data_IF_940409709801
#
_entry.id   IF_940409709801
#
_cell.length_a   1.000
_cell.length_b   1.000
_cell.length_c   1.000
_cell.angle_alpha   90.00
_cell.angle_beta   90.00
_cell.angle_gamma   90.00
#
_symmetry.space_group_name_H-M   'P 1'
#
loop_
_entity.id
_entity.type
_entity.pdbx_description
1 polymer ?
#
# COMPACT_ATOMS: atom_id res chain seq x y z
N UNK A 1 -36.92 -29.77 60.69
CA UNK A 1 -36.55 -30.35 59.15
C UNK A 1 -37.79 -29.33 58.74
N UNK A 2 -36.35 -28.43 57.63
CA UNK A 2 -37.22 -28.44 56.21
C UNK A 2 -35.90 -26.96 56.10
N UNK A 3 -35.40 -27.38 54.33
CA UNK A 3 -34.33 -26.45 53.80
C UNK A 3 -35.24 -25.35 53.37
N UNK A 4 -34.59 -24.19 53.66
CA UNK A 4 -34.97 -23.13 52.31
C UNK A 4 -34.04 -23.58 51.26
N UNK A 5 -34.55 -24.05 49.96
CA UNK A 5 -33.36 -23.63 48.83
C UNK A 5 -33.88 -22.29 47.91
N UNK A 6 -32.88 -21.55 48.26
CA UNK A 6 -32.06 -20.25 47.79
C UNK A 6 -31.30 -20.31 46.43
N UNK A 7 -31.98 -20.52 45.29
CA UNK A 7 -31.75 -20.76 43.85
C UNK A 7 -30.71 -19.27 43.43
N UNK A 8 -29.33 -19.01 44.70
CA UNK A 8 -28.51 -18.27 43.67
C UNK A 8 -28.45 -18.37 42.71
N UNK A 9 -28.62 -17.86 41.34
CA UNK A 9 -28.30 -17.42 40.24
C UNK A 9 -26.85 -16.92 40.16
N UNK A 10 -25.94 -17.35 40.06
CA UNK A 10 -24.68 -16.68 40.00
C UNK A 10 -25.37 -15.68 38.29
N UNK A 11 -24.01 -14.86 39.25
CA UNK A 11 -24.07 -12.92 38.42
C UNK A 11 -23.27 -13.79 37.02
N UNK A 12 -24.08 -13.16 35.94
CA UNK A 12 -23.36 -12.95 34.67
C UNK A 12 -22.54 -12.58 35.42
N UNK A 13 -21.12 -12.96 34.56
CA UNK A 13 -20.44 -12.59 34.65
C UNK A 13 -19.61 -11.75 33.02
N UNK A 14 -19.50 -10.45 33.64
CA UNK A 14 -19.77 -9.21 32.27
C UNK A 14 -18.52 -9.39 31.55
N UNK A 15 -18.73 -9.71 29.85
CA UNK A 15 -17.24 -9.97 29.48
C UNK A 15 -16.18 -8.83 29.31
N UNK A 16 -15.08 -8.86 29.14
CA UNK A 16 -13.73 -8.33 29.60
C UNK A 16 -13.74 -6.83 29.26
N UNK A 17 -13.73 -6.40 29.82
CA UNK A 17 -13.68 -4.20 29.43
C UNK A 17 -11.98 -4.19 28.76
N UNK A 18 -11.03 -5.19 29.61
CA UNK A 18 -9.45 -4.77 29.78
C UNK A 18 -9.17 -5.35 28.49
N UNK A 19 -9.75 -5.77 27.27
CA UNK A 19 -8.87 -6.24 25.71
C UNK A 19 -8.54 -5.43 25.02
N UNK A 20 -9.11 -3.97 24.94
CA UNK A 20 -8.44 -2.84 24.25
C UNK A 20 -7.86 -1.81 25.05
N UNK A 21 -7.52 -1.59 26.42
CA UNK A 21 -6.72 -1.74 27.12
C UNK A 21 -5.34 -2.42 27.70
N UNK A 22 -5.35 -3.50 27.23
CA UNK A 22 -4.07 -4.37 27.50
C UNK A 22 -3.72 -4.22 26.28
N UNK A 23 -4.58 -4.11 24.79
CA UNK A 23 -3.80 -3.69 23.34
C UNK A 23 -3.05 -2.35 23.34
N UNK A 24 -3.63 -1.45 23.72
CA UNK A 24 -3.00 0.29 24.25
C UNK A 24 -1.88 0.17 24.75
N UNK A 25 -1.89 -0.53 25.72
CA UNK A 25 -0.57 -0.76 26.79
C UNK A 25 0.79 -1.29 25.89
N UNK A 26 0.15 -2.76 25.48
CA UNK A 26 1.06 -3.07 24.14
C UNK A 26 1.57 -2.42 23.43
N UNK A 27 0.51 -1.51 22.50
CA UNK A 27 0.90 -0.78 21.10
C UNK A 27 2.05 0.54 21.76
N UNK A 28 1.73 0.99 23.00
CA UNK A 28 2.32 1.96 23.95
C UNK A 28 3.62 1.63 24.30
N UNK A 29 4.51 0.67 24.50
CA UNK A 29 5.38 -0.26 24.67
C UNK A 29 6.16 -0.57 23.48
N UNK A 30 4.85 -0.78 22.22
CA UNK A 30 5.92 -1.10 21.07
C UNK A 30 6.40 0.02 20.39
N UNK A 31 5.43 1.22 20.65
CA UNK A 31 6.44 3.13 19.97
C UNK A 31 7.31 2.96 20.89
N UNK A 32 7.18 3.04 22.45
CA UNK A 32 8.84 3.09 23.18
C UNK A 32 9.67 2.16 23.43
N UNK A 33 9.32 1.35 22.23
CA UNK A 33 10.64 0.56 21.83
C UNK A 33 11.07 0.55 20.50
N UNK A 34 10.24 0.89 19.45
CA UNK A 34 10.57 1.77 18.40
C UNK A 34 12.36 2.88 18.19
N UNK A 35 11.52 3.57 18.87
CA UNK A 35 12.30 4.94 19.09
C UNK A 35 13.70 4.45 19.95
N UNK A 36 13.39 3.52 21.14
CA UNK A 36 14.85 3.02 21.46
C UNK A 36 15.55 2.55 20.44
N UNK A 37 15.58 1.55 19.21
CA UNK A 37 15.81 1.04 18.60
C UNK A 37 16.28 1.63 17.36
N UNK A 38 15.52 2.99 16.98
CA UNK A 38 16.20 4.24 16.38
C UNK A 38 17.36 4.96 16.79
N UNK A 39 17.11 5.19 18.28
CA UNK A 39 18.40 5.80 18.72
C UNK A 39 19.68 4.90 19.21
N UNK A 40 19.42 3.40 19.11
CA UNK A 40 20.54 2.56 19.25
C UNK A 40 21.11 2.27 18.21
N UNK A 41 20.52 1.95 16.68
CA UNK A 41 21.00 2.61 15.49
C UNK A 41 21.80 3.20 14.85
N UNK A 42 21.47 4.65 15.51
CA UNK A 42 22.20 5.76 15.30
C UNK A 42 23.30 6.47 16.22
N UNK A 43 23.60 5.68 17.49
CA UNK A 43 24.90 5.59 17.92
C UNK A 43 25.85 4.40 17.25
N UNK A 44 25.13 3.45 16.24
CA UNK A 44 26.11 2.84 15.65
C UNK A 44 26.79 3.38 14.29
N UNK A 45 26.10 4.68 13.95
CA UNK A 45 26.39 5.13 12.67
C UNK A 45 27.66 6.01 12.85
N UNK A 46 27.80 6.45 14.29
CA UNK A 46 28.95 7.49 14.39
C UNK A 46 30.72 6.51 14.77
N UNK A 47 30.51 5.05 14.74
CA UNK A 47 31.79 4.15 14.70
C UNK A 47 32.52 3.30 13.61
N UNK A 48 33.52 3.77 13.02
CA UNK A 48 34.33 3.19 12.29
C UNK A 48 35.59 2.08 12.53
N UNK A 49 35.32 1.91 13.59
CA UNK A 49 36.80 0.99 14.03
C UNK A 49 36.31 -0.47 14.65
N UNK A 50 37.31 -0.96 14.91
CA UNK A 50 37.26 -2.46 15.23
C UNK A 50 37.01 -2.68 16.86
N UNK A 51 36.48 -1.88 17.72
CA UNK A 51 36.47 -1.85 19.41
C UNK A 51 35.30 -2.98 19.64
N UNK A 52 35.81 -4.16 20.91
CA UNK A 52 35.31 -4.35 21.73
C UNK A 52 33.71 -3.97 21.96
N UNK A 53 33.76 -2.66 22.10
CA UNK A 53 32.70 -1.77 22.35
C UNK A 53 31.25 -2.33 21.23
N UNK A 54 31.77 -2.14 20.18
CA UNK A 54 31.26 -2.29 19.14
C UNK A 54 30.23 -3.00 19.22
N UNK A 55 30.83 -4.52 19.25
CA UNK A 55 30.13 -5.93 20.03
C UNK A 55 29.22 -5.76 21.20
N UNK A 56 29.03 -4.70 21.62
CA UNK A 56 27.94 -4.41 23.00
C UNK A 56 27.03 -3.38 22.28
N UNK A 57 27.61 -2.43 20.82
CA UNK A 57 26.33 -1.91 20.98
C UNK A 57 25.52 -2.74 19.89
N UNK A 58 26.33 -3.20 18.86
CA UNK A 58 25.55 -4.59 18.14
C UNK A 58 24.59 -4.98 18.45
N UNK A 59 24.96 -6.00 19.66
CA UNK A 59 23.96 -6.77 20.85
C UNK A 59 23.42 -5.59 21.81
N UNK A 60 23.45 -4.74 21.82
CA UNK A 60 22.08 -3.66 22.12
C UNK A 60 21.12 -3.38 21.01
N UNK A 61 21.66 -2.85 20.07
CA UNK A 61 21.01 -2.70 18.80
C UNK A 61 19.98 -4.42 18.45
N UNK A 62 20.37 -5.58 18.41
CA UNK A 62 19.78 -6.63 17.96
C UNK A 62 19.14 -6.95 19.09
N UNK A 63 19.36 -7.08 20.28
CA UNK A 63 18.09 -6.95 21.68
C UNK A 63 17.23 -6.05 21.39
N UNK A 64 17.72 -4.95 20.84
CA UNK A 64 16.29 -3.54 20.73
C UNK A 64 15.14 -4.13 19.58
N UNK A 65 16.18 -4.75 18.87
CA UNK A 65 15.54 -5.00 17.40
C UNK A 65 14.14 -6.41 18.25
N UNK A 66 14.81 -6.95 18.52
CA UNK A 66 14.08 -8.33 19.54
C UNK A 66 13.04 -7.82 20.05
N UNK A 67 13.22 -6.95 20.79
CA UNK A 67 12.30 -6.50 21.51
C UNK A 67 10.84 -5.57 20.94
N UNK A 68 10.81 -5.24 19.84
CA UNK A 68 10.39 -4.39 18.97
C UNK A 68 9.55 -5.51 17.96
N UNK A 69 10.35 -6.70 17.66
CA UNK A 69 9.42 -7.90 16.85
C UNK A 69 8.26 -8.86 17.92
N UNK A 70 8.95 -8.99 19.43
CA UNK A 70 8.15 -9.28 20.40
C UNK A 70 6.81 -8.40 20.31
N UNK A 71 6.79 -7.34 20.55
CA UNK A 71 5.68 -6.61 21.06
C UNK A 71 4.72 -6.43 19.52
N UNK A 72 5.32 -6.56 18.14
CA UNK A 72 4.87 -6.75 17.14
C UNK A 72 3.74 -8.07 16.97
N UNK A 73 4.57 -9.12 17.60
CA UNK A 73 4.33 -10.71 17.73
C UNK A 73 2.73 -10.89 18.10
N UNK A 74 3.17 -9.91 19.23
CA UNK A 74 2.10 -10.30 20.07
C UNK A 74 0.72 -9.13 19.75
N UNK A 75 0.98 -7.69 19.36
CA UNK A 75 0.02 -7.15 18.58
C UNK A 75 -0.68 -7.96 17.46
N UNK A 76 -0.10 -8.43 16.72
CA UNK A 76 -0.77 -8.96 15.27
C UNK A 76 -1.48 -10.50 15.65
N UNK A 77 -1.29 -10.85 16.89
CA UNK A 77 -1.76 -12.06 17.19
C UNK A 77 -3.27 -11.82 17.88
N UNK A 78 -3.64 -10.29 18.38
CA UNK A 78 -4.67 -9.93 18.97
C UNK A 78 -5.85 -10.50 17.98
N UNK A 79 -7.41 -10.30 18.66
CA UNK A 79 -8.46 -10.76 18.00
C UNK A 79 -9.06 -9.03 17.22
N UNK A 80 -9.26 -8.49 16.07
CA UNK A 80 -9.71 -7.72 15.76
C UNK A 80 -11.45 -7.53 15.63
N UNK A 81 -11.34 -6.76 17.06
CA UNK A 81 -12.97 -6.51 17.57
C UNK A 81 -13.54 -5.40 16.67
N UNK A 82 -12.72 -4.04 16.69
CA UNK A 82 -12.96 -3.14 16.36
C UNK A 82 -12.16 -2.06 15.12
N UNK A 83 -12.24 -1.07 14.65
CA UNK A 83 -11.94 -0.39 13.71
C UNK A 83 -10.44 0.24 14.21
N UNK A 84 -10.50 0.54 15.29
CA UNK A 84 -9.36 0.83 16.36
C UNK A 84 -8.49 -0.49 16.36
N UNK A 85 -8.93 -2.29 16.69
CA UNK A 85 -7.82 -2.74 16.63
C UNK A 85 -6.98 -3.17 15.40
N UNK A 86 -7.57 -3.13 14.39
CA UNK A 86 -7.30 -3.09 13.04
C UNK A 86 -6.40 -2.06 12.79
N UNK A 87 -6.73 -0.77 13.27
CA UNK A 87 -6.10 0.66 13.07
C UNK A 87 -4.23 -0.04 13.65
N UNK A 88 -4.32 -0.15 14.87
CA UNK A 88 -3.10 -0.46 16.00
C UNK A 88 -2.54 -1.86 14.89
N UNK A 89 -3.42 -2.48 14.83
CA UNK A 89 -2.14 -3.89 14.06
C UNK A 89 -1.72 -3.38 12.98
N UNK A 90 -2.76 -2.14 11.91
CA UNK A 90 -2.33 -1.83 10.70
C UNK A 90 -0.07 -1.24 10.76
N UNK A 91 -0.44 -0.39 11.82
CA UNK A 91 0.84 0.43 12.17
C UNK A 91 1.81 -0.40 12.63
N UNK A 92 1.22 -1.63 13.22
CA UNK A 92 2.46 -2.46 14.09
C UNK A 92 2.55 -3.38 12.67
N UNK A 93 1.97 -3.50 11.72
CA UNK A 93 2.57 -4.62 10.92
C UNK A 93 3.74 -3.62 9.82
N UNK A 94 3.42 -2.82 9.52
CA UNK A 94 4.66 -1.64 9.00
C UNK A 94 5.96 -1.62 9.59
N UNK A 95 5.68 -1.31 11.25
CA UNK A 95 6.65 -1.43 11.96
C UNK A 95 7.56 -2.49 11.73
N UNK A 96 6.82 -3.42 11.91
CA UNK A 96 7.54 -4.94 11.77
C UNK A 96 8.27 -4.94 10.37
N UNK A 97 7.61 -4.51 9.14
CA UNK A 97 8.02 -4.89 7.89
C UNK A 97 8.74 -4.18 7.61
N UNK A 98 9.26 -2.60 8.50
CA UNK A 98 10.46 -1.45 8.26
C UNK A 98 11.52 -2.27 9.30
N UNK A 99 11.18 -2.99 9.97
CA UNK A 99 12.72 -3.51 11.43
C UNK A 99 12.98 -4.98 10.91
N UNK A 100 12.54 -5.54 9.89
CA UNK A 100 12.90 -7.09 8.92
C UNK A 100 12.90 -6.69 7.38
N UNK A 101 12.90 -6.05 7.22
CA UNK A 101 12.84 -6.12 5.58
C UNK A 101 14.55 -5.35 5.35
N UNK A 102 14.97 -6.16 4.38
CA UNK A 102 16.70 -5.58 3.86
C UNK A 102 16.21 -4.56 2.49
N UNK A 103 15.04 -4.69 2.15
CA UNK A 103 14.79 -3.51 1.04
C UNK A 103 14.67 -1.81 0.63
N UNK A 104 15.58 -1.67 0.52
CA UNK A 104 15.04 -0.02 0.76
C UNK A 104 13.85 0.43 0.37
N UNK A 105 13.50 -0.19 -0.89
CA UNK A 105 12.46 0.03 -1.64
C UNK A 105 10.68 -0.14 -0.64
N UNK A 106 10.98 -0.80 -0.21
CA UNK A 106 9.63 -1.50 1.25
C UNK A 106 9.89 0.07 2.26
N UNK A 107 10.97 0.35 2.55
CA UNK A 107 10.88 0.87 3.58
C UNK A 107 10.80 2.52 3.20
N UNK A 108 11.22 3.05 2.15
CA UNK A 108 10.63 4.04 1.33
C UNK A 108 9.17 4.24 1.18
N UNK A 109 8.64 3.23 0.99
CA UNK A 109 7.21 3.31 1.02
C UNK A 109 6.45 3.57 2.23
N UNK A 110 6.74 3.05 3.14
CA UNK A 110 6.85 2.83 4.56
C UNK A 110 7.00 4.54 4.87
N UNK A 111 7.94 5.17 4.72
CA UNK A 111 8.28 6.53 4.97
C UNK A 111 7.27 7.36 4.11
N UNK A 112 7.26 7.01 2.89
CA UNK A 112 5.96 7.62 1.62
C UNK A 112 4.77 7.90 2.52
N UNK A 113 4.33 6.57 2.87
CA UNK A 113 2.88 6.64 4.11
C UNK A 113 3.05 7.30 5.11
N UNK A 114 3.96 7.06 5.66
CA UNK A 114 4.09 8.01 6.87
C UNK A 114 4.17 9.73 6.79
N UNK A 115 4.95 9.56 5.71
CA UNK A 115 5.03 11.57 5.23
C UNK A 115 3.59 12.08 4.75
N UNK A 116 2.69 10.80 4.10
CA UNK A 116 1.51 11.26 3.82
C UNK A 116 0.24 11.62 4.48
N UNK A 117 0.22 10.84 5.82
CA UNK A 117 -0.31 11.29 7.07
C UNK A 117 -0.28 12.90 7.39
N UNK A 118 1.07 13.69 6.92
CA UNK A 118 0.66 15.25 7.91
C UNK A 118 -0.21 16.18 6.29
N UNK A 119 0.17 15.59 5.11
CA UNK A 119 -0.53 15.70 3.69
C UNK A 119 -1.99 15.59 3.49
N UNK A 120 -2.38 14.25 4.19
CA UNK A 120 -3.37 13.86 3.71
C UNK A 120 -4.11 13.36 4.99
N UNK A 121 -6.07 13.31 4.98
CA UNK A 121 -6.57 12.39 6.34
C UNK A 121 -7.14 11.02 5.97
N UNK A 122 -5.78 11.02 5.14
CA UNK A 122 -5.97 8.99 4.35
C UNK A 122 -5.60 8.24 5.35
N UNK A 123 -6.35 8.51 6.48
CA UNK A 123 -5.67 7.15 7.46
C UNK A 123 -6.77 7.00 8.63
N UNK A 124 -7.92 6.38 8.20
CA UNK A 124 -8.82 5.51 9.12
C UNK A 124 -8.55 5.06 10.69
N UNK A 125 -7.39 4.94 10.80
CA UNK A 125 -6.89 4.88 12.05
C UNK A 125 -7.05 6.10 12.98
N UNK A 126 -7.08 7.09 12.70
CA UNK A 126 -7.90 7.99 13.54
C UNK A 126 -9.56 8.08 13.21
N UNK A 127 -9.72 8.35 14.84
CA UNK A 127 -11.44 8.32 15.33
C UNK A 127 -11.39 9.44 16.39
N UNK A 128 -12.01 10.20 15.62
CA UNK A 128 -12.30 11.86 16.07
C UNK A 128 -12.87 11.72 17.50
N UNK A 129 -13.51 11.22 17.63
CA UNK A 129 -14.55 10.63 19.10
C UNK A 129 -13.15 10.41 20.45
N UNK A 130 -12.23 9.97 20.02
CA UNK A 130 -10.99 9.42 20.72
C UNK A 130 -9.66 10.09 20.51
N UNK A 131 -9.34 11.45 21.14
CA UNK A 131 -8.09 12.14 20.69
C UNK A 131 -6.65 11.50 21.50
N UNK A 132 -7.30 10.68 22.61
CA UNK A 132 -6.39 9.97 23.26
C UNK A 132 -5.63 8.94 22.94
N UNK A 133 -6.10 8.04 21.30
CA UNK A 133 -5.94 7.13 20.86
C UNK A 133 -5.17 7.90 19.42
N UNK A 134 -5.83 8.80 18.97
CA UNK A 134 -5.46 9.77 17.80
C UNK A 134 -3.73 10.44 18.47
N UNK A 135 -3.87 10.57 19.54
CA UNK A 135 -2.88 11.32 20.14
C UNK A 135 -1.33 10.12 20.45
N UNK A 136 -1.75 8.85 20.05
CA UNK A 136 -1.02 7.63 20.52
C UNK A 136 -1.03 7.16 18.60
N UNK A 137 -1.51 7.43 18.35
CA UNK A 137 -0.98 6.91 16.80
C UNK A 137 -0.50 7.83 15.88
N UNK A 138 0.24 9.28 16.00
CA UNK A 138 0.47 10.31 15.73
C UNK A 138 2.15 9.86 16.52
N UNK A 139 2.28 9.57 17.84
CA UNK A 139 3.72 9.25 18.24
C UNK A 139 3.78 7.83 17.59
N UNK A 140 2.93 6.77 17.20
CA UNK A 140 3.01 5.86 16.65
C UNK A 140 3.91 5.79 15.38
N UNK A 141 3.26 6.78 13.95
CA UNK A 141 3.63 7.15 12.79
C UNK A 141 5.06 7.88 12.94
N UNK A 142 4.88 8.87 14.28
CA UNK A 142 6.44 9.94 14.37
C UNK A 142 7.56 8.95 14.56
N UNK A 143 7.41 8.10 15.35
CA UNK A 143 8.60 6.97 15.76
C UNK A 143 8.65 5.90 14.35
N UNK A 144 8.01 5.94 13.39
CA UNK A 144 8.36 4.55 12.29
C UNK A 144 8.93 5.71 10.96
N UNK A 145 8.24 7.19 11.14
CA UNK A 145 8.67 8.05 10.07
C UNK A 145 10.36 8.33 10.50
N UNK A 146 10.48 8.54 11.68
CA UNK A 146 12.09 9.14 12.10
C UNK A 146 12.84 7.50 11.97
N UNK A 147 12.53 6.23 12.18
CA UNK A 147 12.67 5.09 11.91
C UNK A 147 13.60 4.88 10.12
N UNK A 148 12.39 4.91 9.01
CA UNK A 148 12.19 4.79 8.01
C UNK A 148 12.68 5.93 6.98
N UNK A 149 13.17 7.06 7.56
CA UNK A 149 13.83 8.37 7.36
C UNK A 149 15.57 7.90 7.22
N UNK A 150 15.87 7.27 8.41
CA UNK A 150 17.07 7.11 8.17
C UNK A 150 18.08 8.46 8.82
N UNK A 151 19.11 8.52 8.82
CA UNK A 151 20.05 9.67 9.18
C UNK A 151 19.93 11.02 7.62
N UNK A 152 18.21 11.58 8.38
CA UNK A 152 18.60 12.54 7.35
C UNK A 152 17.39 13.01 5.94
N UNK A 153 15.95 12.99 6.13
CA UNK A 153 15.64 13.92 5.32
C UNK A 153 14.17 14.11 5.76
N UNK A 154 12.79 15.40 5.73
CA UNK A 154 11.77 15.24 5.79
C UNK A 154 11.16 16.86 5.04
N UNK A 155 10.16 16.48 4.49
CA UNK A 155 9.41 17.79 4.66
C UNK A 155 7.82 17.44 3.80
N UNK A 156 6.74 17.72 4.23
CA UNK A 156 5.75 18.95 4.32
C UNK A 156 4.55 18.78 3.78
N UNK A 157 3.22 19.33 4.39
CA UNK A 157 2.44 20.06 3.54
C UNK A 157 0.83 19.44 2.54
N UNK A 158 -0.40 19.60 3.10
CA UNK A 158 -1.46 19.35 2.50
C UNK A 158 -2.73 20.31 3.13
N UNK A 159 -3.82 20.07 2.19
CA UNK A 159 -4.87 21.14 2.12
C UNK A 159 -6.47 20.35 2.43
N UNK A 160 -7.61 21.11 2.46
CA UNK A 160 -8.75 20.46 2.76
C UNK A 160 -9.87 20.74 2.09
N UNK A 161 -11.19 20.55 1.81
CA UNK A 161 -12.02 20.83 0.44
C UNK A 161 -13.51 20.31 0.83
N UNK A 162 -14.76 20.35 -0.06
CA UNK A 162 -15.81 19.61 -0.26
C UNK A 162 -16.29 20.25 -1.68
N UNK A 163 -17.53 20.21 -2.25
CA UNK A 163 -18.65 19.81 -2.24
C UNK A 163 -19.08 18.78 -3.03
N UNK A 164 -20.15 17.97 -2.26
CA UNK A 164 -20.82 16.53 -3.42
C UNK A 164 -21.61 16.95 -4.13
N UNK A 165 -21.29 16.61 -5.45
CA UNK A 165 -22.44 16.18 -6.43
C UNK A 165 -22.07 14.83 -7.04
N UNK A 166 -23.29 14.17 -7.22
CA UNK A 166 -23.49 12.81 -7.40
C UNK A 166 -22.15 11.79 -8.51
N UNK A 167 -21.76 12.67 -9.81
CA UNK A 167 -20.39 12.53 -10.00
C UNK A 167 -19.30 13.70 -10.21
N UNK A 168 -18.39 13.57 -9.23
CA UNK A 168 -16.96 14.32 -8.78
C UNK A 168 -16.31 14.23 -9.92
N UNK A 169 -15.68 15.54 -10.55
CA UNK A 169 -14.24 15.83 -11.31
C UNK A 169 -13.45 14.24 -11.45
N UNK A 170 -13.11 13.71 -10.38
CA UNK A 170 -12.31 12.79 -10.16
C UNK A 170 -12.95 11.60 -10.62
N UNK A 171 -14.05 11.45 -10.57
CA UNK A 171 -14.96 9.89 -11.15
C UNK A 171 -15.16 10.31 -12.24
N UNK A 172 -15.14 11.21 -12.90
CA UNK A 172 -15.34 11.67 -14.68
C UNK A 172 -13.60 11.26 -15.32
N UNK A 173 -12.57 11.81 -14.92
CA UNK A 173 -11.40 11.41 -15.22
C UNK A 173 -10.87 9.92 -15.23
N UNK A 174 -11.00 9.49 -13.96
CA UNK A 174 -10.75 8.08 -13.98
C UNK A 174 -12.06 6.84 -14.77
N UNK A 175 -13.19 7.56 -14.88
CA UNK A 175 -13.94 6.28 -15.90
C UNK A 175 -13.17 6.84 -17.46
N UNK A 176 -12.47 8.21 -17.75
CA UNK A 176 -11.95 8.37 -18.68
C UNK A 176 -10.57 7.51 -19.23
N UNK A 177 -9.93 7.17 -17.64
CA UNK A 177 -8.82 6.52 -17.69
C UNK A 177 -9.23 5.37 -18.24
N UNK A 178 -10.13 4.97 -17.58
CA UNK A 178 -10.45 3.12 -17.76
C UNK A 178 -10.88 3.04 -19.19
N UNK A 179 -11.03 3.64 -19.63
CA UNK A 179 -11.65 3.73 -20.99
C UNK A 179 -10.33 3.88 -22.27
N UNK A 180 -9.30 4.97 -21.71
CA UNK A 180 -7.55 4.64 -22.21
C UNK A 180 -6.84 3.57 -22.17
N UNK A 181 -6.98 2.53 -20.84
CA UNK A 181 -6.52 1.74 -20.31
C UNK A 181 -7.23 0.27 -21.56
N UNK A 182 -8.25 0.40 -21.19
CA UNK A 182 -8.73 -0.77 -22.86
C UNK A 182 -8.77 -0.07 -23.71
N UNK A 183 -8.35 0.98 -24.22
CA UNK A 183 -7.76 1.53 -25.55
C UNK A 183 -6.82 0.78 -25.98
N UNK A 184 -5.73 1.01 -25.06
CA UNK A 184 -4.36 0.83 -25.14
C UNK A 184 -4.31 -0.69 -25.28
N UNK A 185 -5.12 -1.52 -24.46
CA UNK A 185 -5.20 -3.02 -24.18
C UNK A 185 -5.41 -3.62 -25.36
N UNK A 186 -6.42 -2.97 -26.48
CA UNK A 186 -6.83 -3.29 -27.26
C UNK A 186 -5.88 -3.15 -28.51
N UNK A 187 -5.32 -1.99 -28.60
CA UNK A 187 -3.92 -1.89 -29.49
C UNK A 187 -2.78 -2.40 -30.06
N UNK A 188 -2.44 -2.46 -28.39
CA UNK A 188 -1.39 -3.34 -27.80
C UNK A 188 -1.44 -4.92 -28.84
N UNK A 189 -2.56 -5.47 -28.16
CA UNK A 189 -2.97 -7.13 -28.21
C UNK A 189 -3.02 -6.70 -29.87
N UNK A 190 -3.06 -6.04 -31.07
CA UNK A 190 -2.67 -6.47 -32.54
C UNK A 190 -1.49 -6.26 -32.81
N UNK A 191 -0.41 -5.43 -32.16
CA UNK A 191 1.32 -5.36 -32.37
C UNK A 191 1.91 -6.78 -31.59
N UNK A 192 1.12 -7.50 -30.65
CA UNK A 192 1.44 -8.68 -29.92
C UNK A 192 2.13 -9.71 -31.47
N UNK A 193 3.05 -10.50 -30.87
CA UNK A 193 4.04 -11.04 -31.94
C UNK A 193 2.88 -12.09 -32.10
N UNK A 194 1.87 -12.95 -31.32
CA UNK A 194 1.71 -14.15 -31.67
C UNK A 194 0.03 -13.34 -32.70
N UNK A 195 -0.23 -12.30 -32.71
CA UNK A 195 -1.13 -11.82 -33.37
C UNK A 195 -0.36 -11.19 -35.06
N UNK A 196 0.47 -10.17 -34.77
CA UNK A 196 1.47 -9.82 -35.81
C UNK A 196 2.22 -10.69 -36.73
N UNK A 197 1.56 -11.44 -37.29
CA UNK A 197 2.32 -12.08 -38.73
C UNK A 197 3.35 -11.24 -39.43
N UNK A 198 3.34 -10.27 -39.76
CA UNK A 198 4.70 -9.32 -40.70
C UNK A 198 4.11 -8.20 -40.41
N UNK A 199 5.31 -8.04 -39.25
CA UNK A 199 6.62 -6.62 -38.78
C UNK A 199 6.82 -5.78 -39.75
N UNK A 200 6.60 -6.36 -41.14
CA UNK A 200 7.37 -5.43 -42.29
C UNK A 200 5.77 -4.53 -42.81
N UNK A 201 4.37 -5.39 -42.59
CA UNK A 201 3.68 -4.93 -43.36
C UNK A 201 3.28 -3.29 -42.85
N UNK A 202 2.57 -2.24 -43.53
CA UNK A 202 2.13 -1.14 -43.56
C UNK A 202 0.81 -1.34 -42.01
N UNK A 203 -0.17 -2.66 -42.32
CA UNK A 203 -0.74 -2.22 -41.24
C UNK A 203 -0.32 -2.72 -39.85
N UNK A 204 0.74 -3.40 -39.62
CA UNK A 204 1.54 -3.45 -38.43
C UNK A 204 2.24 -1.83 -37.95
N UNK A 205 2.90 -1.20 -39.08
CA UNK A 205 3.09 -0.18 -38.35
C UNK A 205 2.05 0.98 -38.71
N UNK A 206 0.89 1.26 -39.35
CA UNK A 206 -0.42 1.36 -38.58
C UNK A 206 -1.06 1.05 -37.29
N UNK A 207 -0.75 -0.43 -36.80
CA UNK A 207 -1.21 -0.72 -35.57
C UNK A 207 -0.27 -0.13 -34.03
N UNK A 208 1.00 -0.31 -34.62
CA UNK A 208 2.09 0.61 -33.38
C UNK A 208 1.74 1.86 -33.56
N UNK A 209 1.70 3.11 -34.18
CA UNK A 209 1.29 4.28 -34.23
C UNK A 209 -0.02 4.37 -33.53
N UNK A 210 -0.97 3.44 -33.99
CA UNK A 210 -1.93 3.18 -32.61
C UNK A 210 -2.08 2.95 -31.34
N UNK A 211 -0.99 1.93 -30.70
CA UNK A 211 -0.57 1.57 -29.11
C UNK A 211 0.07 2.27 -29.19
N UNK A 212 0.99 3.46 -29.30
CA UNK A 212 1.87 4.69 -28.73
C UNK A 212 1.11 5.60 -28.58
N UNK A 213 0.05 6.64 -29.37
CA UNK A 213 -0.88 7.21 -29.36
C UNK A 213 -1.78 6.93 -27.99
N UNK A 214 -2.37 5.91 -28.03
CA UNK A 214 -3.24 4.93 -27.43
C UNK A 214 -2.39 5.25 -25.66
N UNK A 215 -1.39 4.52 -25.32
CA UNK A 215 -0.34 5.05 -24.62
C UNK A 215 -0.12 6.27 -24.16
N UNK A 216 0.62 7.38 -24.69
CA UNK A 216 0.01 8.77 -24.73
C UNK A 216 -1.20 9.33 -24.21
N UNK A 217 -2.62 8.36 -25.23
CA UNK A 217 -3.79 9.10 -24.28
C UNK A 217 -3.77 8.90 -22.98
N UNK A 218 -3.36 7.54 -22.64
CA UNK A 218 -3.26 6.75 -21.60
C UNK A 218 -2.69 7.72 -19.97
N UNK A 219 -1.38 8.04 -20.37
CA UNK A 219 -0.53 8.71 -19.63
C UNK A 219 -1.46 10.06 -19.21
N UNK A 220 -2.15 10.68 -20.61
CA UNK A 220 -2.60 12.30 -20.26
C UNK A 220 -3.36 12.31 -19.73
N UNK A 221 -4.61 10.67 -19.38
CA UNK A 221 -5.82 10.12 -18.62
C UNK A 221 -5.15 10.27 -16.82
N UNK A 222 -3.98 9.49 -16.72
CA UNK A 222 -3.46 9.74 -15.68
C UNK A 222 -3.04 10.77 -14.75
N UNK A 223 -2.15 11.83 -15.66
CA UNK A 223 -2.02 12.79 -15.31
C UNK A 223 -3.40 13.88 -15.06
N UNK A 224 -4.07 13.52 -16.02
CA UNK A 224 -5.82 14.34 -15.66
C UNK A 224 -6.83 13.58 -14.16
N UNK A 225 -6.32 12.19 -13.89
CA UNK A 225 -6.86 12.12 -12.29
C UNK A 225 -6.04 12.55 -11.41
N UNK A 226 -4.52 12.62 -11.96
CA UNK A 226 -3.54 12.94 -10.33
C UNK A 226 -4.17 14.86 -10.36
N UNK A 227 -4.15 15.40 -11.16
CA UNK A 227 -4.36 16.98 -11.19
C UNK A 227 -5.98 16.79 -10.74
N UNK A 228 -6.70 16.39 -10.60
CA UNK A 228 -8.27 16.80 -9.90
C UNK A 228 -8.61 16.86 -8.51
N UNK A 229 -9.45 17.58 -8.48
CA UNK A 229 -10.00 17.95 -7.17
C UNK A 229 -10.33 16.99 -6.36
N UNK A 230 -9.90 16.43 -4.90
CA UNK A 230 -10.20 15.43 -3.96
C UNK A 230 -11.14 15.68 -3.42
N UNK A 231 -12.59 15.98 -4.02
CA UNK A 231 -14.01 16.49 -3.36
C UNK A 231 -14.81 15.39 -2.30
N UNK A 232 -14.06 14.08 -2.51
CA UNK A 232 -14.84 12.75 -1.24
C UNK A 232 -13.43 11.90 -1.27
N UNK A 233 -13.79 11.41 -0.01
CA UNK A 233 -13.10 10.07 0.38
C UNK A 233 -13.30 8.98 -1.04
N UNK A 234 -13.94 8.44 -1.83
CA UNK A 234 -14.28 7.49 -3.03
C UNK A 234 -13.42 8.26 -3.86
N UNK A 235 -13.02 9.51 -4.13
CA UNK A 235 -12.46 10.38 -5.30
C UNK A 235 -10.71 9.86 -4.40
N UNK A 236 -9.82 10.31 -3.78
CA UNK A 236 -9.04 10.15 -3.38
C UNK A 236 -8.36 8.46 -3.55
N UNK A 237 -9.66 7.65 -3.09
CA UNK A 237 -9.58 6.26 -3.94
C UNK A 237 -9.07 5.83 -4.54
N UNK A 238 -9.75 6.43 -6.03
CA UNK A 238 -9.39 6.66 -7.51
C UNK A 238 -8.06 7.10 -7.83
N UNK A 239 -7.60 8.48 -7.09
CA UNK A 239 -6.53 9.20 -6.90
C UNK A 239 -5.62 8.13 -7.06
N UNK A 240 -5.18 7.32 -5.68
CA UNK A 240 -4.35 6.33 -5.22
C UNK A 240 -4.28 5.32 -6.65
N UNK A 241 -5.22 5.10 -7.30
CA UNK A 241 -4.85 4.01 -8.53
C UNK A 241 -4.51 4.39 -9.70
N UNK A 242 -4.65 5.94 -9.71
CA UNK A 242 -3.96 6.56 -11.47
C UNK A 242 -2.56 6.89 -10.58
N UNK A 243 -2.38 6.96 -9.29
CA UNK A 243 -0.64 6.73 -9.10
C UNK A 243 -0.13 5.44 -9.19
N UNK A 244 -0.85 4.31 -8.40
CA UNK A 244 -0.26 3.06 -8.82
C UNK A 244 -0.07 2.77 -10.40
N UNK A 245 -1.01 3.16 -11.21
CA UNK A 245 -0.90 2.60 -12.25
C UNK A 245 0.53 4.03 -12.58
N UNK A 246 0.35 4.93 -12.63
CA UNK A 246 1.72 5.83 -13.06
C UNK A 246 3.17 5.20 -12.31
N UNK A 247 3.09 5.03 -11.42
CA UNK A 247 3.97 4.24 -10.59
C UNK A 247 4.66 3.27 -10.97
N UNK A 248 3.64 2.15 -11.65
CA UNK A 248 4.06 0.71 -12.11
C UNK A 248 4.83 1.31 -13.48
N UNK A 249 4.25 2.38 -14.56
CA UNK A 249 4.82 2.63 -15.59
C UNK A 249 5.67 3.44 -15.57
N UNK A 250 6.05 4.11 -14.69
CA UNK A 250 7.61 4.81 -14.56
C UNK A 250 8.25 4.30 -14.14
N UNK A 251 8.50 2.44 -14.26
CA UNK A 251 9.91 1.76 -14.51
C UNK A 251 10.12 1.16 -15.04
N UNK A 252 11.63 1.29 -15.57
CA UNK A 252 11.99 0.82 -16.61
C UNK A 252 12.62 -0.63 -16.52
N UNK A 253 12.11 -1.82 -15.81
CA UNK A 253 12.64 -3.13 -15.77
C UNK A 253 11.63 -3.78 -15.70
N UNK A 254 11.58 -4.94 -16.42
CA UNK A 254 9.94 -5.95 -16.11
C UNK A 254 9.66 -6.97 -14.74
N UNK A 255 11.21 -7.01 -14.34
CA UNK A 255 10.66 -7.89 -12.76
C UNK A 255 10.15 -6.62 -12.22
N UNK A 256 10.55 -5.32 -11.89
CA UNK A 256 10.51 -4.57 -11.37
C UNK A 256 9.47 -4.09 -11.33
N UNK A 257 8.78 -4.11 -12.48
CA UNK A 257 7.68 -3.77 -12.57
C UNK A 257 6.09 -4.83 -11.97
N UNK A 258 6.59 -6.09 -12.70
CA UNK A 258 5.92 -7.31 -12.27
C UNK A 258 5.68 -7.46 -10.71
N UNK A 259 7.07 -7.48 -9.93
CA UNK A 259 7.06 -7.52 -8.45
C UNK A 259 6.20 -6.17 -7.60
N UNK A 260 6.04 -5.38 -8.68
CA UNK A 260 4.92 -4.55 -7.96
C UNK A 260 3.69 -4.46 -8.54
N UNK A 261 3.20 -4.73 -9.83
CA UNK A 261 1.98 -5.18 -9.78
C UNK A 261 1.52 -6.72 -8.85
N UNK A 262 2.32 -7.72 -8.21
CA UNK A 262 2.21 -8.64 -7.58
C UNK A 262 1.78 -8.30 -6.60
N UNK A 263 2.28 -6.93 -5.60
CA UNK A 263 2.04 -6.68 -4.58
C UNK A 263 0.71 -5.57 -4.70
N UNK A 264 0.36 -4.87 -5.44
CA UNK A 264 -0.70 -4.26 -6.20
C UNK A 264 -2.04 -4.94 -6.35
N UNK A 265 -1.65 -6.33 -6.48
CA UNK A 265 -2.30 -7.19 -6.19
C UNK A 265 -3.09 -7.75 -5.08
N UNK A 266 -1.45 -8.04 -4.47
CA UNK A 266 -1.84 -8.60 -2.78
C UNK A 266 -2.44 -7.64 -1.99
N UNK A 267 -2.14 -6.45 -2.05
CA UNK A 267 -3.17 -4.96 -1.16
C UNK A 267 -4.34 -4.74 -1.89
N UNK A 268 -5.02 -5.40 -2.86
CA UNK A 268 -6.41 -4.97 -3.56
C UNK A 268 -7.13 -4.27 -2.63
N UNK A 269 -7.47 -5.34 -1.59
CA UNK A 269 -8.74 -4.99 -0.62
C UNK A 269 -8.41 -3.64 0.25
N UNK A 270 -7.33 -2.77 0.27
CA UNK A 270 -6.98 -1.63 0.74
C UNK A 270 -7.55 -0.79 -0.06
N UNK A 271 -7.58 -0.74 -0.81
CA UNK A 271 -7.79 0.55 -2.19
C UNK A 271 -9.06 0.49 -2.27
N UNK A 272 -9.94 -0.72 -2.04
CA UNK A 272 -11.00 -0.89 -2.57
C UNK A 272 -12.21 0.20 -1.33
N UNK A 273 -13.33 0.41 -2.14
CA UNK A 273 -14.13 1.74 -1.12
C UNK A 273 -14.93 0.78 -0.19
N UNK A 274 -15.39 0.84 0.96
CA UNK A 274 -15.80 0.33 2.10
C UNK A 274 -17.19 0.98 2.03
N UNK A 275 -18.48 0.18 1.76
CA UNK A 275 -19.43 0.97 2.61
C UNK A 275 -20.84 0.31 1.73
N UNK A 276 -21.84 0.72 2.07
CA UNK A 276 -23.14 0.80 1.54
C UNK A 276 -23.63 1.48 -0.11
N UNK A 277 -22.90 3.05 0.16
CA UNK A 277 -23.66 4.09 -0.44
C UNK A 277 -23.76 3.88 -2.30
N UNK A 278 -24.45 4.59 -2.93
CA UNK A 278 -24.51 4.38 -4.32
C UNK A 278 -22.97 4.80 -4.98
N UNK A 279 -22.80 5.58 -4.50
CA UNK A 279 -21.45 6.36 -4.94
C UNK A 279 -19.96 4.83 -4.44
N UNK A 280 -20.15 4.80 -3.09
CA UNK A 280 -19.63 3.86 -2.88
C UNK A 280 -19.38 2.35 -3.82
N UNK A 281 -20.93 2.15 -4.25
CA UNK A 281 -21.24 0.89 -5.23
C UNK A 281 -20.35 1.14 -6.70
N UNK A 282 -20.64 2.21 -6.70
CA UNK A 282 -19.87 2.80 -8.28
C UNK A 282 -18.34 2.96 -8.77
N UNK A 283 -17.65 3.63 -7.04
CA UNK A 283 -16.79 3.71 -7.23
C UNK A 283 -15.67 2.36 -7.14
N UNK A 284 -16.53 1.17 -6.29
CA UNK A 284 -16.36 -0.48 -6.28
C UNK A 284 -16.26 -0.90 -7.40
N UNK A 285 -17.46 -0.84 -8.50
CA UNK A 285 -17.42 -1.39 -9.70
C UNK A 285 -16.01 -0.70 -10.73
N UNK A 286 -15.40 0.53 -10.19
CA UNK A 286 -14.44 1.69 -11.12
C UNK A 286 -13.36 0.68 -10.69
N UNK A 287 -13.22 0.35 -9.61
CA UNK A 287 -12.05 -0.24 -8.97
C UNK A 287 -11.67 -1.55 -9.29
N UNK A 288 -13.22 -2.34 -9.07
CA UNK A 288 -13.10 -3.82 -9.81
C UNK A 288 -12.39 -3.95 -11.52
N UNK A 289 -13.27 -2.83 -12.18
CA UNK A 289 -12.51 -3.18 -13.57
C UNK A 289 -11.13 -2.32 -13.86
N UNK A 290 -10.77 -1.37 -12.82
CA UNK A 290 -9.29 -0.97 -12.77
C UNK A 290 -8.54 -2.57 -12.62
N UNK A 291 -8.70 -3.31 -11.70
CA UNK A 291 -7.57 -4.07 -11.30
C UNK A 291 -7.84 -5.49 -12.45
N UNK A 292 -8.72 -5.35 -12.82
CA UNK A 292 -9.32 -6.31 -14.05
C UNK A 292 -8.47 -6.00 -15.68
N UNK A 293 -8.72 -4.55 -15.94
CA UNK A 293 -7.16 -4.07 -16.81
C UNK A 293 -6.17 -3.86 -16.37
N UNK A 294 -5.47 -3.92 -15.59
CA UNK A 294 -4.25 -3.79 -15.03
C UNK A 294 -3.74 -5.23 -15.17
N UNK A 295 -4.39 -6.37 -14.54
CA UNK A 295 -3.72 -7.97 -15.07
C UNK A 295 -4.35 -7.94 -16.26
N UNK A 296 -4.86 -7.21 -17.40
CA UNK A 296 -4.89 -7.36 -18.73
C UNK A 296 -3.32 -6.91 -19.22
N UNK A 297 -3.33 -5.30 -18.70
CA UNK A 297 -1.80 -4.94 -19.22
C UNK A 297 -1.32 -5.46 -19.45
N UNK A 298 -0.91 -6.53 -17.71
CA UNK A 298 0.44 -6.87 -17.26
C UNK A 298 0.38 -8.50 -17.83
N UNK A 299 -0.23 -8.90 -19.23
CA UNK A 299 -0.19 -10.14 -19.82
C UNK A 299 0.49 -10.13 -20.76
N UNK A 300 0.44 -8.58 -21.76
CA UNK A 300 1.27 -7.89 -22.82
C UNK A 300 2.79 -7.94 -22.74
N UNK A 301 3.09 -9.02 -23.99
CA UNK A 301 4.53 -9.09 -23.52
C UNK A 301 5.72 -7.93 -22.98
N UNK A 302 5.00 -6.72 -24.10
CA UNK A 302 6.01 -5.39 -23.78
C UNK A 302 5.70 -4.78 -21.95
N UNK A 303 4.90 -5.57 -21.12
CA UNK A 303 4.59 -5.24 -19.61
C UNK A 303 4.83 -6.22 -18.70
N UNK A 304 5.91 -7.12 -19.34
CA UNK A 304 6.42 -8.30 -18.28
C UNK A 304 5.39 -9.39 -18.39
N UNK A 305 4.54 -9.74 -19.54
CA UNK A 305 4.02 -10.82 -19.32
C UNK A 305 4.53 -11.76 -20.50
N UNK A 306 4.38 -13.57 -20.06
CA UNK A 306 4.93 -13.97 -20.83
C UNK A 306 4.53 -14.72 -22.02
N UNK A 307 6.17 -13.73 -22.66
CA UNK A 307 6.44 -13.58 -23.78
C UNK A 307 6.55 -15.17 -24.20
N UNK A 308 6.71 -14.98 -25.70
CA UNK A 308 6.37 -16.14 -27.02
C UNK A 308 8.26 -17.02 -26.59
N UNK A 309 9.26 -16.75 -25.90
CA UNK A 309 10.32 -16.78 -25.77
C UNK A 309 10.71 -17.59 -23.95
N UNK A 310 9.80 -17.89 -23.52
CA UNK A 310 9.80 -18.29 -22.05
C UNK A 310 10.23 -19.74 -21.84
N UNK A 311 11.10 -19.90 -22.69
CA UNK A 311 12.66 -20.88 -22.61
C UNK A 311 13.27 -20.24 -23.43
N UNK A 312 14.65 -20.37 -22.99
CA UNK A 312 15.62 -20.09 -23.92
C UNK A 312 16.41 -20.58 -25.17
N UNK A 313 15.12 -20.69 -26.20
CA UNK A 313 15.41 -21.49 -27.70
C UNK A 313 15.12 -20.18 -28.82
N UNK A 314 16.01 -19.53 -28.79
CA UNK A 314 16.46 -18.38 -30.39
C UNK A 314 17.33 -19.47 -30.90
N UNK A 315 17.17 -20.68 -31.67
CA UNK A 315 17.85 -21.89 -32.33
C UNK A 315 17.85 -21.28 -33.39
N UNK A 316 18.72 -21.42 -34.56
CA UNK A 316 18.40 -20.75 -35.56
C UNK A 316 17.90 -21.88 -37.17
N UNK A 317 16.43 -22.02 -36.98
CA UNK A 317 15.77 -23.13 -37.35
C UNK A 317 15.43 -22.40 -39.08
N UNK A 318 16.77 -22.15 -39.77
CA UNK A 318 16.58 -21.26 -41.47
C UNK A 318 17.11 -21.86 -41.98
N UNK A 319 16.95 -23.65 -42.03
CA UNK A 319 17.14 -24.71 -42.85
C UNK A 319 16.21 -25.59 -43.63
N UNK A 320 15.09 -25.43 -44.18
CA UNK A 320 14.38 -26.39 -44.88
C UNK A 320 14.02 -26.00 -46.13
#
# INVERSE_FOLDING_TARGET
>A
MAKHIDTTVPPFTEPPTGGLRAMFAQFTALVGSLVKLTDAERDLDGYDGQDPALSAYTGAVDAARDRVLAHCAVLLLGERVSDMDRGLQMVTQMVRTAVTTDKAAEVALIRNLCEMREQTVLFRIYNPGKPGYDAVMDKALDALSAYAAGPGDSRGLGLSGEVSVAHSAMSLHFNRLLGAMEHLIHAEQAIQRRVAADVLCPRFGTAMNGAEAALTAMQDRILCVLAADLTRDEDRRLWELGFALRSLLDRAADETQQGFFDLLMHYQEFFMVSGGSAVTRRTREMQARYFQLLQQMMKLDDFGGPGPGGDGAFGPDLAA
#
